data_IF_933396912457
#
_entry.id   IF_933396912457
#
_cell.length_a   1.000
_cell.length_b   1.000
_cell.length_c   1.000
_cell.angle_alpha   90.00
_cell.angle_beta   90.00
_cell.angle_gamma   90.00
#
_symmetry.space_group_name_H-M   'P 1'
#
loop_
_entity.id
_entity.type
_entity.pdbx_description
1 polymer ?
#
# COMPACT_ATOMS: atom_id res chain seq x y z
N UNK A 1 -4.04 -2.52 -4.05
CA UNK A 1 -3.80 -2.47 -2.33
C UNK A 1 -4.30 -1.79 -2.45
N UNK A 2 -5.23 -2.03 -1.27
CA UNK A 2 -6.38 -0.93 -0.39
C UNK A 2 -5.23 -0.43 0.47
N UNK A 3 -5.80 0.30 1.29
CA UNK A 3 -4.81 1.38 2.17
C UNK A 3 -5.70 1.60 3.29
N UNK A 4 -5.97 1.38 4.53
CA UNK A 4 -6.67 1.85 5.26
C UNK A 4 -6.94 1.73 6.97
N UNK A 5 -7.28 2.46 7.55
CA UNK A 5 -7.18 2.33 9.04
C UNK A 5 -7.92 0.85 9.18
N UNK A 6 -7.26 -0.10 10.30
CA UNK A 6 -8.07 -1.16 10.77
C UNK A 6 -7.87 -0.88 12.37
N UNK A 7 -9.20 -1.35 12.77
CA UNK A 7 -9.80 -1.95 13.82
C UNK A 7 -10.18 -3.20 14.21
N UNK A 8 -10.31 -3.37 15.49
CA UNK A 8 -10.80 -4.82 16.16
C UNK A 8 -11.85 -5.03 15.44
N UNK A 9 -12.94 -4.02 15.03
CA UNK A 9 -14.45 -4.59 14.49
C UNK A 9 -14.07 -4.24 12.91
N UNK A 10 -13.90 -3.45 12.73
CA UNK A 10 -13.96 -2.94 11.10
C UNK A 10 -12.43 -2.58 10.39
N UNK A 11 -12.17 -2.78 9.09
CA UNK A 11 -11.31 -2.34 8.21
C UNK A 11 -12.44 -1.49 7.33
N UNK A 12 -11.76 0.03 7.19
CA UNK A 12 -12.04 0.87 5.90
C UNK A 12 -11.54 1.14 5.27
N UNK A 13 -11.31 0.83 3.99
CA UNK A 13 -10.44 1.39 2.76
C UNK A 13 -10.13 3.03 2.44
N UNK A 14 -9.68 3.55 2.66
CA UNK A 14 -9.44 5.04 1.85
C UNK A 14 -8.76 5.38 1.08
N UNK A 15 -7.98 4.44 0.30
CA UNK A 15 -7.12 4.51 -0.80
C UNK A 15 -6.53 3.35 -1.52
N UNK A 16 -6.47 3.15 -2.81
CA UNK A 16 -5.88 2.22 -3.67
C UNK A 16 -4.87 2.44 -4.38
N UNK A 17 -3.89 1.62 -3.90
CA UNK A 17 -2.49 1.95 -4.77
C UNK A 17 -2.42 0.78 -6.13
N UNK A 18 -1.71 1.24 -7.44
CA UNK A 18 -1.98 0.25 -8.45
C UNK A 18 -1.10 -1.40 -8.10
N UNK A 19 -2.13 -2.18 -8.93
CA UNK A 19 -1.68 -3.89 -8.78
C UNK A 19 -2.26 -4.68 -9.51
N UNK A 20 -1.39 -5.45 -10.12
CA UNK A 20 -1.95 -6.66 -11.42
C UNK A 20 -3.21 -7.36 -10.80
N UNK A 21 -3.46 -7.50 -9.48
CA UNK A 21 -3.83 -8.24 -8.48
C UNK A 21 -2.68 -9.27 -7.98
N UNK A 22 -2.03 -8.61 -7.78
CA UNK A 22 -0.71 -9.32 -7.11
C UNK A 22 -0.40 -8.25 -6.16
N UNK A 23 -0.88 -8.66 -5.15
CA UNK A 23 0.14 -7.67 -3.48
C UNK A 23 -0.35 -8.96 -2.51
N UNK A 24 1.27 -8.88 -1.60
CA UNK A 24 1.18 -9.41 -0.39
C UNK A 24 2.43 -8.82 0.33
N UNK A 25 2.01 -8.74 1.78
CA UNK A 25 3.51 -8.26 2.25
C UNK A 25 3.94 -7.17 2.67
N UNK A 26 3.41 -5.79 2.73
CA UNK A 26 3.85 -4.53 2.13
C UNK A 26 4.51 -4.45 3.25
N UNK A 27 5.82 -3.28 3.20
CA UNK A 27 5.95 -2.81 4.27
C UNK A 27 5.38 -1.44 4.72
N UNK A 28 5.32 -0.99 5.91
CA UNK A 28 5.16 0.33 6.19
C UNK A 28 6.02 0.99 7.41
N UNK A 29 5.76 2.20 7.07
CA UNK A 29 7.24 3.18 8.03
C UNK A 29 6.66 4.92 7.67
N UNK A 30 6.43 5.28 8.90
CA UNK A 30 5.87 6.69 8.91
C UNK A 30 7.49 7.41 9.03
N UNK A 31 7.85 8.45 8.28
CA UNK A 31 8.34 9.10 7.80
C UNK A 31 8.15 10.94 7.62
N UNK A 32 8.91 11.60 8.28
CA UNK A 32 8.39 13.16 7.81
C UNK A 32 6.97 13.47 7.52
N UNK A 33 5.98 12.87 8.71
CA UNK A 33 4.55 13.02 8.54
C UNK A 33 4.19 12.52 7.29
N UNK A 34 4.87 11.28 6.63
CA UNK A 34 3.93 10.76 5.30
C UNK A 34 4.21 9.34 6.15
N UNK A 35 3.22 8.71 5.34
CA UNK A 35 3.22 6.93 5.42
C UNK A 35 3.97 6.61 4.79
N UNK A 36 5.29 5.78 4.26
CA UNK A 36 6.30 5.59 3.07
C UNK A 36 5.86 3.97 3.29
N UNK A 37 5.15 3.05 1.83
CA UNK A 37 4.54 1.91 1.56
C UNK A 37 5.30 1.08 0.37
N UNK A 38 6.13 0.33 0.97
CA UNK A 38 7.03 -0.58 0.40
C UNK A 38 6.07 -1.93 -0.10
N UNK A 39 6.20 -1.93 -1.45
CA UNK A 39 5.46 -3.33 -2.23
C UNK A 39 5.22 -3.96 -3.70
N UNK A 40 5.32 -5.36 -3.76
CA UNK A 40 5.73 -5.54 -4.95
C UNK A 40 3.75 -5.73 -5.67
N UNK A 41 3.95 -5.42 -7.16
CA UNK A 41 3.39 -5.52 -8.14
C UNK A 41 3.63 -5.79 -9.31
N UNK A 42 2.48 -6.06 -10.00
CA UNK A 42 2.75 -6.61 -11.83
C UNK A 42 2.15 -5.98 -12.99
N UNK A 43 1.25 -4.76 -12.19
CA UNK A 43 0.42 -3.65 -12.72
C UNK A 43 1.39 -2.58 -14.43
N UNK A 44 2.43 -3.12 -14.11
CA UNK A 44 3.17 -2.09 -15.56
C UNK A 44 4.07 -4.06 -16.19
N UNK A 45 3.10 -4.80 -16.06
CA UNK A 45 3.37 -5.80 -17.07
C UNK A 45 4.52 -6.94 -16.46
N UNK A 46 5.41 -6.33 -15.17
CA UNK A 46 6.56 -7.24 -14.99
C UNK A 46 6.39 -6.80 -13.30
N UNK A 47 6.58 -8.24 -12.42
CA UNK A 47 6.80 -7.58 -11.07
C UNK A 47 7.78 -6.84 -10.57
N UNK A 48 7.56 -5.89 -9.88
CA UNK A 48 8.41 -4.76 -9.37
C UNK A 48 8.01 -4.67 -8.13
N UNK A 49 9.36 -3.66 -7.15
CA UNK A 49 8.92 -3.01 -5.85
C UNK A 49 8.56 -1.66 -6.23
N UNK A 50 7.38 -1.33 -5.16
CA UNK A 50 6.98 0.19 -5.54
C UNK A 50 7.03 0.29 -4.17
N UNK A 51 7.43 1.95 -4.19
CA UNK A 51 7.41 2.82 -3.16
C UNK A 51 6.53 4.08 -3.59
N UNK A 52 5.51 4.34 -2.16
CA UNK A 52 4.27 5.40 -2.12
C UNK A 52 4.76 5.82 -1.12
N UNK A 53 3.96 7.03 -1.29
CA UNK A 53 4.38 8.20 -0.15
C UNK A 53 3.04 8.40 0.06
N UNK A 54 2.50 8.81 1.37
CA UNK A 54 0.61 8.86 1.35
C UNK A 54 0.94 9.51 2.34
N UNK A 55 0.29 10.80 1.89
CA UNK A 55 -0.78 12.10 3.13
C UNK A 55 -1.90 11.14 3.76
N UNK A 56 -1.81 10.63 5.06
CA UNK A 56 -3.26 10.25 5.22
C UNK A 56 -3.52 11.45 5.98
#
# INVERSE_FOLDING_TARGET
MALGPLTPEAYTPVLELPSGGDTSYPGLVWYDGLLWVSYYASHEGKTSIYLAKVKL
#
